data_IF_157319761089
#
_entry.id   IF_157319761089
#
_cell.length_a   1.000
_cell.length_b   1.000
_cell.length_c   1.000
_cell.angle_alpha   90.00
_cell.angle_beta   90.00
_cell.angle_gamma   90.00
#
_symmetry.space_group_name_H-M   'P 1'
#
loop_
_entity.id
_entity.type
_entity.pdbx_description
1 polymer ?
#
# COMPACT_ATOMS: atom_id res chain seq x y z
N UNK A 1 27.67 72.69 37.05
CA UNK A 1 28.85 73.68 37.02
C UNK A 1 29.47 73.20 35.77
N UNK A 2 29.94 74.16 35.00
CA UNK A 2 30.63 74.14 33.77
C UNK A 2 30.40 72.82 32.82
N UNK A 3 30.34 73.25 31.34
CA UNK A 3 30.56 74.57 30.45
C UNK A 3 30.66 73.23 28.76
N UNK A 4 29.88 75.12 28.38
CA UNK A 4 30.03 74.24 26.69
C UNK A 4 31.05 74.08 25.70
N UNK A 5 31.21 73.65 24.90
CA UNK A 5 32.02 73.82 23.52
C UNK A 5 31.18 73.42 22.37
N UNK A 6 30.86 74.34 21.51
CA UNK A 6 30.32 74.41 20.28
C UNK A 6 31.38 73.55 19.11
N UNK A 7 31.28 72.79 18.18
CA UNK A 7 31.97 73.28 16.88
C UNK A 7 31.31 73.37 15.38
N UNK A 8 31.08 74.15 15.07
CA UNK A 8 30.33 74.31 13.88
C UNK A 8 31.56 73.84 12.77
N UNK A 9 31.02 72.48 11.94
CA UNK A 9 31.86 72.27 10.59
C UNK A 9 30.40 72.40 9.79
N UNK A 10 30.91 72.85 8.45
CA UNK A 10 30.74 73.40 7.31
C UNK A 10 30.46 72.34 6.57
N UNK A 11 29.43 71.64 6.10
CA UNK A 11 29.43 71.08 5.18
C UNK A 11 29.02 71.28 3.80
N UNK A 12 29.73 71.25 2.57
CA UNK A 12 29.58 71.64 1.43
C UNK A 12 28.76 70.45 0.98
N UNK A 13 27.52 71.13 0.27
CA UNK A 13 26.37 70.34 -0.43
C UNK A 13 26.94 69.90 -1.53
N UNK A 14 27.65 69.09 -2.11
CA UNK A 14 27.76 68.71 -3.53
C UNK A 14 26.66 67.72 -3.80
N UNK A 15 25.44 68.74 -4.57
CA UNK A 15 24.59 68.42 -5.42
C UNK A 15 25.00 67.88 -6.43
N UNK A 16 25.12 66.21 -6.40
CA UNK A 16 25.17 65.38 -7.69
C UNK A 16 23.68 65.17 -8.01
N UNK A 17 23.57 65.70 -9.34
CA UNK A 17 22.12 65.41 -10.21
C UNK A 17 22.27 64.10 -10.71
N UNK A 18 21.50 63.15 -9.74
CA UNK A 18 21.08 62.33 -10.71
C UNK A 18 20.10 62.17 -11.57
N UNK A 19 21.04 62.15 -13.01
CA UNK A 19 19.66 61.97 -14.18
C UNK A 19 18.91 60.79 -13.57
N UNK A 20 17.27 60.64 -14.13
CA UNK A 20 17.11 59.56 -14.16
C UNK A 20 17.09 58.72 -15.27
N UNK A 21 17.43 56.96 -14.52
CA UNK A 21 18.31 56.09 -14.85
C UNK A 21 16.77 55.87 -16.11
N UNK A 22 16.97 56.14 -17.66
CA UNK A 22 15.70 55.67 -18.79
C UNK A 22 15.20 54.87 -18.30
N UNK A 23 13.90 54.73 -18.03
CA UNK A 23 13.27 53.32 -17.92
C UNK A 23 13.35 52.53 -19.01
N UNK A 24 13.77 51.51 -18.98
CA UNK A 24 13.94 50.86 -20.32
C UNK A 24 12.53 50.25 -20.72
N UNK A 25 12.33 50.65 -21.91
CA UNK A 25 11.14 50.69 -22.72
C UNK A 25 10.53 48.91 -22.61
N UNK A 26 9.45 48.46 -21.80
CA UNK A 26 9.06 47.02 -21.30
C UNK A 26 8.49 46.72 -22.11
N UNK A 27 7.96 45.29 -23.00
CA UNK A 27 7.25 44.77 -23.93
C UNK A 27 5.70 44.34 -22.90
N UNK A 28 5.22 44.52 -23.26
CA UNK A 28 3.97 44.38 -22.39
C UNK A 28 2.70 43.88 -23.05
N UNK A 29 1.42 43.12 -22.17
CA UNK A 29 0.26 43.04 -23.25
C UNK A 29 -0.25 44.56 -23.85
N UNK A 30 -0.51 44.06 -24.75
CA UNK A 30 -0.87 45.65 -25.81
C UNK A 30 0.01 46.29 -26.73
N UNK A 31 1.29 45.88 -26.21
CA UNK A 31 2.56 46.30 -27.25
C UNK A 31 2.27 45.86 -28.83
N UNK A 32 2.83 46.99 -29.53
CA UNK A 32 2.72 46.58 -30.80
C UNK A 32 4.20 46.95 -31.23
N UNK A 33 4.81 46.04 -32.28
CA UNK A 33 6.09 45.92 -32.88
C UNK A 33 5.88 45.69 -34.22
N UNK A 34 6.60 47.21 -35.51
CA UNK A 34 6.17 46.09 -36.65
C UNK A 34 6.96 45.10 -36.70
N UNK A 35 8.12 44.86 -36.09
CA UNK A 35 8.99 43.80 -36.17
C UNK A 35 9.69 43.03 -34.82
N UNK A 36 9.86 41.78 -34.98
CA UNK A 36 10.14 41.24 -33.69
C UNK A 36 11.20 40.53 -34.17
N UNK A 37 12.60 40.39 -34.12
CA UNK A 37 13.59 39.33 -34.60
C UNK A 37 13.97 38.50 -33.16
N UNK A 38 13.61 37.07 -33.53
CA UNK A 38 14.11 36.06 -32.41
C UNK A 38 14.61 34.91 -33.42
N UNK A 39 16.09 34.49 -32.51
CA UNK A 39 16.80 33.88 -33.43
C UNK A 39 17.20 33.89 -34.80
N UNK A 40 16.63 33.25 -35.85
CA UNK A 40 16.70 33.06 -36.90
C UNK A 40 15.31 33.59 -37.92
N UNK A 41 14.33 33.76 -36.77
CA UNK A 41 13.08 33.93 -37.16
C UNK A 41 12.62 35.46 -37.12
N UNK A 42 11.52 36.13 -38.17
CA UNK A 42 11.44 37.41 -37.98
C UNK A 42 9.97 37.60 -38.10
N UNK A 43 9.15 37.94 -37.08
CA UNK A 43 7.70 37.76 -36.85
C UNK A 43 7.31 39.57 -37.21
N UNK A 44 6.33 40.11 -38.34
CA UNK A 44 6.05 41.26 -38.57
C UNK A 44 4.63 41.59 -38.17
N UNK A 45 4.37 42.61 -37.68
CA UNK A 45 2.93 42.91 -37.55
C UNK A 45 2.37 42.67 -35.86
N UNK A 46 3.66 42.34 -35.26
CA UNK A 46 3.89 41.65 -33.54
C UNK A 46 2.47 42.49 -32.79
N UNK A 47 1.86 42.06 -32.19
CA UNK A 47 1.14 42.34 -31.06
C UNK A 47 1.18 41.57 -29.70
N UNK A 48 1.57 41.72 -28.56
CA UNK A 48 1.86 41.00 -27.50
C UNK A 48 0.40 41.11 -27.02
N UNK A 49 0.62 39.86 -26.68
CA UNK A 49 -1.33 39.46 -26.14
C UNK A 49 -0.69 39.22 -24.47
N UNK A 50 -0.15 38.31 -24.07
CA UNK A 50 0.50 38.03 -22.43
C UNK A 50 1.68 37.68 -22.16
N UNK A 51 2.57 38.57 -21.24
CA UNK A 51 3.54 37.92 -20.74
C UNK A 51 3.40 37.62 -19.48
N UNK A 52 3.91 36.04 -19.29
CA UNK A 52 4.25 35.55 -17.66
C UNK A 52 5.58 35.47 -16.91
N UNK A 53 5.89 34.59 -16.26
CA UNK A 53 7.24 34.11 -15.65
C UNK A 53 7.82 33.22 -16.66
N UNK A 54 7.23 32.73 -17.81
CA UNK A 54 7.93 32.01 -18.11
C UNK A 54 7.52 32.40 -19.87
N UNK A 55 6.50 32.40 -20.36
CA UNK A 55 6.57 32.72 -21.90
C UNK A 55 5.69 33.89 -22.34
N UNK A 56 6.09 34.65 -23.19
CA UNK A 56 5.52 35.97 -23.71
C UNK A 56 4.51 35.24 -25.17
N UNK A 57 3.57 35.33 -25.39
CA UNK A 57 2.62 35.22 -26.37
C UNK A 57 2.02 36.63 -27.09
N UNK A 58 1.70 36.23 -28.29
CA UNK A 58 1.52 37.45 -29.51
C UNK A 58 1.05 36.95 -30.32
N UNK A 59 0.15 37.85 -31.47
CA UNK A 59 0.08 37.95 -32.76
C UNK A 59 0.65 38.30 -33.39
N UNK A 60 1.10 38.04 -34.89
CA UNK A 60 1.83 38.46 -35.87
C UNK A 60 1.30 38.29 -37.41
N UNK A 61 1.55 38.96 -38.45
CA UNK A 61 0.65 38.85 -39.85
C UNK A 61 -0.03 37.17 -40.04
N UNK A 62 1.15 36.64 -39.89
CA UNK A 62 0.88 35.21 -40.12
C UNK A 62 0.63 33.52 -39.18
N UNK A 63 -0.17 34.43 -38.33
CA UNK A 63 -0.54 33.73 -37.12
C UNK A 63 -0.57 33.88 -35.51
N UNK A 64 -0.16 33.46 -34.75
CA UNK A 64 0.18 33.31 -33.41
C UNK A 64 1.29 32.84 -32.58
N UNK A 65 2.40 32.79 -32.25
CA UNK A 65 3.29 32.39 -31.68
C UNK A 65 3.65 32.79 -30.01
N UNK A 66 3.89 31.26 -29.41
CA UNK A 66 4.31 31.26 -27.96
C UNK A 66 5.65 31.25 -28.04
N UNK A 67 6.22 32.04 -27.12
CA UNK A 67 7.91 31.63 -27.07
C UNK A 67 8.66 31.56 -25.42
N UNK A 68 9.13 31.01 -25.35
CA UNK A 68 9.68 31.34 -23.97
C UNK A 68 10.80 31.96 -23.74
N UNK A 69 10.86 32.54 -22.81
CA UNK A 69 11.22 34.02 -22.01
C UNK A 69 12.66 33.57 -22.06
N UNK A 70 13.07 32.39 -21.38
CA UNK A 70 14.44 32.05 -21.18
C UNK A 70 15.00 31.67 -22.67
N UNK A 71 14.48 31.59 -23.54
CA UNK A 71 15.06 31.51 -24.97
C UNK A 71 15.16 32.21 -26.07
N UNK A 72 14.54 33.65 -25.42
CA UNK A 72 15.10 34.80 -25.91
C UNK A 72 17.05 35.54 -25.50
N UNK A 73 16.96 36.30 -26.73
CA UNK A 73 18.62 37.24 -26.54
C UNK A 73 18.50 38.10 -25.12
N UNK A 74 19.61 38.20 -24.45
CA UNK A 74 19.92 38.85 -23.04
C UNK A 74 18.57 40.45 -23.56
N UNK A 75 18.82 41.12 -24.43
CA UNK A 75 18.24 42.50 -24.57
C UNK A 75 16.68 42.21 -24.31
N UNK A 76 16.09 41.08 -25.68
CA UNK A 76 14.77 40.97 -25.56
C UNK A 76 14.10 40.36 -23.81
N UNK A 77 15.05 39.39 -23.23
CA UNK A 77 15.01 39.10 -21.81
C UNK A 77 14.40 40.36 -21.19
N UNK A 78 15.60 41.56 -20.78
CA UNK A 78 15.18 42.52 -20.39
C UNK A 78 14.28 43.37 -20.47
N UNK A 79 13.43 43.76 -21.92
CA UNK A 79 12.66 44.29 -22.57
C UNK A 79 11.15 43.37 -22.03
N UNK A 80 11.25 42.21 -21.99
CA UNK A 80 9.82 41.40 -21.65
C UNK A 80 9.96 41.24 -20.01
N UNK A 81 10.83 41.45 -19.69
CA UNK A 81 11.02 41.64 -18.06
C UNK A 81 11.01 40.27 -17.68
N UNK A 82 12.09 39.47 -18.33
CA UNK A 82 12.35 37.62 -17.67
C UNK A 82 13.18 37.97 -16.35
N UNK A 83 12.70 37.00 -15.39
CA UNK A 83 13.34 36.97 -14.50
C UNK A 83 13.63 34.97 -13.85
N UNK A 84 14.40 35.08 -14.18
CA UNK A 84 14.75 33.28 -13.73
C UNK A 84 14.43 32.59 -12.20
N UNK A 85 14.39 33.94 -11.43
CA UNK A 85 13.83 33.27 -10.12
C UNK A 85 12.22 33.13 -9.93
N UNK A 86 11.23 33.85 -11.04
CA UNK A 86 10.19 33.85 -10.97
C UNK A 86 9.48 32.44 -12.32
N UNK A 87 10.71 32.95 -12.90
CA UNK A 87 10.63 31.73 -13.97
C UNK A 87 10.07 30.15 -12.85
N UNK A 88 11.67 30.10 -12.20
CA UNK A 88 11.81 29.00 -11.44
C UNK A 88 11.00 28.27 -10.38
N UNK A 89 9.98 29.53 -9.63
CA UNK A 89 8.44 29.52 -8.64
C UNK A 89 7.72 28.95 -9.37
N UNK A 90 7.65 29.67 -10.81
CA UNK A 90 6.30 29.28 -11.57
C UNK A 90 6.53 27.86 -12.04
N UNK A 91 7.46 27.50 -12.40
CA UNK A 91 7.60 26.01 -12.94
C UNK A 91 7.73 25.03 -11.37
N UNK A 92 7.93 24.98 -9.93
CA UNK A 92 7.93 24.75 -8.93
C UNK A 92 6.47 24.41 -8.59
N UNK A 93 5.54 25.85 -8.36
CA UNK A 93 3.88 25.92 -8.31
C UNK A 93 3.22 25.48 -9.45
N UNK A 94 3.91 25.22 -11.04
CA UNK A 94 2.98 24.31 -11.50
C UNK A 94 3.35 22.30 -11.28
N UNK A 95 4.50 22.17 -11.24
CA UNK A 95 4.82 20.91 -10.81
C UNK A 95 4.16 20.50 -9.40
N UNK A 96 4.05 21.29 -8.09
CA UNK A 96 3.15 21.02 -6.97
C UNK A 96 2.04 20.81 -7.29
N UNK A 97 0.77 21.81 -8.00
CA UNK A 97 -0.21 21.42 -8.53
C UNK A 97 -0.80 20.26 -9.66
N UNK A 98 0.58 19.96 -10.29
CA UNK A 98 0.36 18.78 -11.28
C UNK A 98 0.19 17.87 -10.08
N UNK A 99 1.48 17.14 -8.87
CA UNK A 99 1.40 16.75 -8.00
C UNK A 99 -0.22 16.26 -7.20
N UNK A 100 -0.16 17.83 -6.87
CA UNK A 100 -1.65 17.35 -5.76
C UNK A 100 -3.13 16.95 -6.99
N UNK A 101 -3.28 17.71 -8.08
CA UNK A 101 -4.21 16.73 -9.01
C UNK A 101 -3.99 15.39 -9.21
N UNK A 102 -2.39 14.86 -9.05
CA UNK A 102 -2.40 13.19 -9.55
C UNK A 102 -2.65 12.82 -8.36
N UNK A 103 -2.85 13.06 -7.10
CA UNK A 103 -3.10 12.28 -6.08
C UNK A 103 -4.32 12.53 -5.18
N UNK A 104 -4.92 13.54 -5.58
CA UNK A 104 -6.59 13.69 -5.34
C UNK A 104 -7.28 12.73 -6.69
N UNK A 105 -6.57 12.10 -7.53
CA UNK A 105 -7.41 11.65 -8.76
C UNK A 105 -7.33 9.90 -7.76
N UNK A 106 -6.01 9.94 -7.95
CA UNK A 106 -5.44 8.81 -7.18
C UNK A 106 -6.65 8.27 -6.13
N UNK A 107 -6.43 9.55 -4.79
CA UNK A 107 -7.16 9.02 -3.82
C UNK A 107 -8.85 9.26 -4.16
N UNK A 108 -9.36 9.43 -5.07
CA UNK A 108 -10.57 8.96 -5.46
C UNK A 108 -11.09 8.23 -6.11
N UNK A 109 -10.18 7.60 -6.69
CA UNK A 109 -10.16 5.85 -7.24
C UNK A 109 -9.78 4.88 -6.03
N UNK A 110 -8.66 5.28 -5.12
CA UNK A 110 -8.91 4.01 -3.95
C UNK A 110 -10.09 4.38 -3.51
N UNK A 111 -10.75 5.64 -3.07
CA UNK A 111 -12.38 5.86 -1.99
C UNK A 111 -13.21 4.53 -2.86
N UNK A 112 -13.25 4.69 -4.65
CA UNK A 112 -14.56 4.13 -4.71
C UNK A 112 -14.05 2.77 -4.73
N UNK A 113 -12.66 2.26 -5.16
CA UNK A 113 -12.48 0.76 -5.04
C UNK A 113 -12.85 -0.14 -3.56
N UNK A 114 -12.81 1.08 -2.73
CA UNK A 114 -12.75 0.23 -1.47
C UNK A 114 -14.19 0.62 -1.48
N UNK A 115 -15.18 1.13 -1.63
CA UNK A 115 -16.24 1.44 -1.20
C UNK A 115 -17.20 -0.19 -2.13
N UNK A 116 -16.80 -0.30 -3.16
CA UNK A 116 -17.32 -1.59 -4.01
C UNK A 116 -16.53 -2.68 -3.39
N UNK A 117 -15.26 -2.50 -2.92
CA UNK A 117 -14.86 -3.99 -2.33
C UNK A 117 -16.14 -3.90 -0.84
N UNK A 118 -16.14 -3.35 -0.20
CA UNK A 118 -16.94 -3.14 1.08
C UNK A 118 -18.39 -3.72 0.84
N UNK A 119 -18.95 -3.03 -0.34
CA UNK A 119 -20.43 -3.64 -0.90
C UNK A 119 -20.67 -5.23 -1.00
N UNK A 120 -19.11 -5.58 -2.02
CA UNK A 120 -18.77 -6.48 -2.51
C UNK A 120 -18.84 -7.86 -0.85
N UNK A 121 -18.09 -7.26 -0.10
CA UNK A 121 -18.14 -8.34 1.21
C UNK A 121 -19.28 -8.00 1.61
N UNK A 122 -20.08 -7.43 2.02
CA UNK A 122 -21.16 -7.29 2.91
C UNK A 122 -22.19 -8.29 2.21
N UNK A 123 -22.50 -8.04 0.60
CA UNK A 123 -23.14 -9.16 -0.13
C UNK A 123 -22.16 -10.73 -0.19
N UNK A 124 -21.82 -10.95 -0.04
CA UNK A 124 -20.61 -12.13 0.27
C UNK A 124 -21.85 -12.57 1.75
N UNK A 125 -21.28 -11.81 2.61
CA UNK A 125 -21.75 -12.13 4.63
C UNK A 125 -23.01 -12.65 3.76
N UNK A 126 -24.16 -11.64 3.36
CA UNK A 126 -25.64 -11.73 3.67
C UNK A 126 -25.76 -12.99 2.82
N UNK A 127 -24.81 -13.98 1.87
CA UNK A 127 -25.11 -15.39 1.39
C UNK A 127 -24.62 -16.71 2.11
N UNK A 128 -24.16 -16.01 3.52
CA UNK A 128 -23.76 -17.37 4.11
C UNK A 128 -24.68 -17.52 5.15
N UNK A 129 -24.55 -19.63 4.55
CA UNK A 129 -25.90 -20.00 5.82
C UNK A 129 -26.41 -20.66 4.12
N UNK A 130 -26.26 -20.00 2.78
CA UNK A 130 -27.12 -20.45 1.72
C UNK A 130 -26.33 -21.34 1.41
N UNK A 131 -26.96 -22.46 0.30
CA UNK A 131 -25.89 -23.26 -0.39
C UNK A 131 -25.28 -22.19 -2.21
N UNK A 132 -23.99 -22.82 -1.65
CA UNK A 132 -22.92 -21.46 -2.35
C UNK A 132 -22.40 -22.67 -4.14
N UNK A 133 -22.42 -21.46 -5.25
CA UNK A 133 -22.83 -22.18 -6.51
C UNK A 133 -20.73 -22.74 -6.36
N UNK A 134 -20.76 -23.79 -6.43
CA UNK A 134 -19.78 -24.30 -6.63
C UNK A 134 -19.60 -24.27 -8.09
N UNK A 135 -18.14 -23.23 -8.45
CA UNK A 135 -17.53 -23.10 -10.20
C UNK A 135 -16.71 -24.38 -9.92
N UNK A 136 -16.89 -24.64 -11.16
CA UNK A 136 -15.28 -25.32 -11.61
C UNK A 136 -14.29 -25.08 -11.38
N UNK A 137 -13.65 -23.66 -11.30
CA UNK A 137 -12.07 -23.00 -10.73
C UNK A 137 -12.96 -21.88 -10.40
N UNK A 138 -12.05 -21.49 -9.29
CA UNK A 138 -11.86 -19.92 -8.56
C UNK A 138 -10.33 -20.18 -8.05
N UNK A 139 -9.58 -18.98 -8.83
CA UNK A 139 -8.12 -19.00 -8.45
C UNK A 139 -7.16 -17.95 -8.58
N UNK A 140 -7.60 -17.34 -7.28
CA UNK A 140 -6.55 -16.16 -6.82
C UNK A 140 -5.15 -15.57 -6.92
N UNK A 141 -4.16 -17.31 -7.54
CA UNK A 141 -2.77 -16.96 -7.85
C UNK A 141 -2.44 -16.63 -8.67
N UNK A 142 -3.03 -16.04 -9.83
CA UNK A 142 -2.55 -15.05 -11.16
C UNK A 142 -2.42 -13.66 -10.77
N UNK A 143 -3.65 -13.50 -9.49
CA UNK A 143 -3.86 -11.96 -8.67
C UNK A 143 -2.52 -11.65 -7.82
N UNK A 144 -2.83 -12.76 -7.04
CA UNK A 144 -1.12 -12.86 -6.32
C UNK A 144 0.11 -12.29 -6.54
N UNK A 145 0.14 -13.04 -7.66
CA UNK A 145 1.47 -12.73 -8.78
C UNK A 145 1.51 -11.78 -9.84
N UNK A 146 0.60 -11.10 -9.92
CA UNK A 146 0.65 -9.59 -10.29
C UNK A 146 0.60 -8.85 -9.59
N UNK A 147 0.13 -8.79 -8.11
CA UNK A 147 0.33 -7.91 -7.26
C UNK A 147 1.98 -8.64 -6.25
N UNK A 148 2.94 -9.15 -7.01
CA UNK A 148 4.20 -9.47 -6.45
C UNK A 148 4.12 -9.92 -4.50
N UNK A 149 3.00 -10.78 -4.47
CA UNK A 149 2.71 -11.05 -2.77
C UNK A 149 3.09 -12.65 -3.17
N UNK A 150 4.17 -12.94 -3.27
CA UNK A 150 4.53 -14.41 -3.34
C UNK A 150 4.69 -15.00 -1.83
N UNK A 151 4.83 -16.30 -2.55
CA UNK A 151 4.80 -17.05 -0.83
C UNK A 151 5.77 -16.85 -0.16
N UNK A 152 5.84 -16.46 1.18
CA UNK A 152 6.65 -16.11 1.65
C UNK A 152 7.63 -16.99 2.91
N UNK A 153 9.08 -17.26 3.19
CA UNK A 153 9.00 -18.40 4.01
C UNK A 153 9.46 -17.85 5.50
N UNK A 154 8.71 -18.47 6.31
CA UNK A 154 8.34 -18.36 8.08
C UNK A 154 10.27 -19.18 8.81
N UNK A 155 10.71 -19.89 7.96
CA UNK A 155 11.38 -20.67 8.53
C UNK A 155 11.44 -21.87 9.32
N UNK A 156 12.12 -21.68 10.32
CA UNK A 156 11.75 -23.23 11.43
C UNK A 156 10.67 -22.36 12.51
N UNK A 157 10.86 -21.13 12.57
CA UNK A 157 9.23 -20.79 13.57
C UNK A 157 8.05 -20.87 12.95
N UNK A 158 7.54 -21.33 14.83
CA UNK A 158 6.04 -21.99 14.48
C UNK A 158 5.27 -20.76 14.21
N UNK A 159 5.54 -19.72 13.46
CA UNK A 159 4.50 -19.24 13.67
C UNK A 159 3.80 -19.07 11.65
N UNK A 160 3.07 -19.77 11.79
CA UNK A 160 2.31 -20.13 10.51
C UNK A 160 1.04 -19.71 10.44
N UNK A 161 0.55 -19.08 11.61
CA UNK A 161 -0.72 -18.12 11.86
C UNK A 161 -0.36 -16.66 11.46
N UNK A 162 0.73 -16.64 11.56
CA UNK A 162 0.52 -14.73 11.44
C UNK A 162 1.14 -14.67 10.11
N UNK A 163 1.83 -15.54 9.09
CA UNK A 163 2.28 -15.57 7.93
C UNK A 163 0.86 -15.82 7.42
N UNK A 164 -0.02 -16.47 7.80
CA UNK A 164 -1.61 -16.75 7.06
C UNK A 164 -2.23 -15.64 6.74
N UNK A 165 -2.33 -15.08 8.06
CA UNK A 165 -2.96 -13.89 8.19
C UNK A 165 -2.74 -12.27 7.48
N UNK A 166 -1.61 -12.21 7.35
CA UNK A 166 -0.42 -11.13 6.57
C UNK A 166 -0.56 -11.67 5.40
N UNK A 167 -0.54 -12.96 4.93
CA UNK A 167 -1.24 -12.87 3.05
C UNK A 167 -2.13 -12.58 3.10
N UNK A 168 -3.43 -12.98 3.83
CA UNK A 168 -4.17 -12.61 3.57
C UNK A 168 -5.02 -11.13 3.51
N UNK A 169 -4.55 -10.43 4.45
CA UNK A 169 -4.11 -8.92 4.79
C UNK A 169 -3.37 -8.15 3.31
N UNK A 170 -2.48 -8.59 2.95
CA UNK A 170 -1.54 -8.29 1.70
C UNK A 170 -2.46 -8.17 0.69
N UNK A 171 -3.49 -9.44 0.51
CA UNK A 171 -4.33 -9.20 -0.48
C UNK A 171 -5.31 -8.51 -1.02
N UNK A 172 -5.94 -8.71 0.54
CA UNK A 172 -7.20 -7.16 0.05
C UNK A 172 -6.75 -5.91 0.17
N UNK A 173 -5.77 -5.54 1.17
CA UNK A 173 -5.04 -4.27 0.94
C UNK A 173 -4.95 -3.97 -0.48
N UNK A 174 -4.10 -4.36 -1.12
CA UNK A 174 -3.94 -4.33 -2.42
C UNK A 174 -4.65 -4.45 -3.60
N UNK A 175 -5.74 -5.43 -3.12
CA UNK A 175 -6.91 -5.12 -3.88
C UNK A 175 -7.93 -3.55 -4.11
N UNK A 176 -7.87 -3.23 -2.75
CA UNK A 176 -8.16 -1.95 -2.29
C UNK A 176 -7.98 -1.01 -2.60
N UNK A 177 -6.29 -0.90 -2.54
CA UNK A 177 -5.06 0.34 -2.13
C UNK A 177 -5.09 0.45 -4.19
N UNK A 178 -5.33 -0.74 -5.07
CA UNK A 178 -4.61 -1.03 -6.27
C UNK A 178 -3.07 -0.98 -6.13
N UNK A 179 -1.96 -0.84 -5.36
CA UNK A 179 -0.69 -1.18 -5.57
C UNK A 179 -0.71 -2.34 -4.11
N UNK A 180 0.36 -2.90 -4.59
CA UNK A 180 0.77 -4.04 -3.11
C UNK A 180 1.61 -3.57 -2.05
N UNK A 181 0.92 -3.50 -0.87
CA UNK A 181 2.28 -3.09 0.00
C UNK A 181 2.49 -4.40 0.88
N UNK A 182 3.58 -4.46 1.44
CA UNK A 182 4.02 -6.10 2.10
C UNK A 182 3.83 -5.92 3.71
N UNK A 183 3.45 -6.35 4.32
CA UNK A 183 3.12 -6.48 6.00
C UNK A 183 4.53 -7.06 6.61
N UNK A 184 4.89 -6.36 7.79
CA UNK A 184 5.82 -7.28 8.53
C UNK A 184 5.24 -8.26 9.58
N UNK A 185 5.28 -9.53 9.06
CA UNK A 185 5.11 -10.51 10.32
C UNK A 185 6.08 -10.78 11.41
N UNK A 186 7.11 -9.85 11.44
CA UNK A 186 7.99 -10.15 12.32
C UNK A 186 7.60 -9.47 13.53
N UNK A 187 7.04 -8.17 13.27
CA UNK A 187 6.44 -7.14 13.96
C UNK A 187 5.31 -7.89 14.63
N UNK A 188 4.23 -8.73 13.95
CA UNK A 188 3.15 -9.21 14.26
C UNK A 188 3.53 -10.07 15.14
N UNK A 189 4.42 -11.18 14.93
CA UNK A 189 5.01 -12.07 15.84
C UNK A 189 5.26 -11.31 17.31
N UNK A 190 5.59 -10.67 17.12
CA UNK A 190 6.33 -10.03 18.32
C UNK A 190 4.46 -8.85 19.23
N UNK A 191 3.91 -8.73 18.35
CA UNK A 191 2.96 -8.30 18.97
C UNK A 191 1.76 -9.48 19.25
N UNK A 192 2.16 -10.05 18.57
CA UNK A 192 0.83 -11.87 19.06
C UNK A 192 1.37 -12.46 20.82
N UNK A 193 3.16 -12.39 20.45
CA UNK A 193 3.54 -12.46 22.22
C UNK A 193 3.01 -11.52 23.37
N UNK A 194 2.86 -10.32 22.85
CA UNK A 194 2.28 -9.51 23.44
C UNK A 194 1.10 -9.47 24.17
N UNK A 195 -0.14 -9.88 23.63
CA UNK A 195 -1.10 -10.46 23.56
C UNK A 195 -1.33 -11.37 24.34
N UNK A 196 -0.66 -12.63 23.86
CA UNK A 196 -0.79 -13.65 25.04
C UNK A 196 -0.45 -13.47 26.39
N UNK A 197 1.37 -12.99 26.57
CA UNK A 197 1.60 -12.06 27.73
C UNK A 197 0.45 -11.32 28.66
N UNK A 198 -0.21 -10.40 28.45
CA UNK A 198 -1.37 -9.75 28.64
C UNK A 198 -2.54 -10.86 29.15
N UNK A 199 -2.92 -11.67 28.40
CA UNK A 199 -4.03 -12.49 28.72
C UNK A 199 -3.82 -13.63 29.80
N UNK A 200 -2.10 -13.77 29.89
CA UNK A 200 -2.17 -15.03 30.52
C UNK A 200 -2.74 -16.46 30.62
N UNK A 201 -3.20 -16.34 29.38
CA UNK A 201 -3.73 -17.77 28.87
C UNK A 201 -2.99 -18.54 28.21
N UNK A 202 -1.78 -18.54 27.81
CA UNK A 202 -0.72 -18.78 26.85
C UNK A 202 0.39 -19.90 27.88
N UNK A 203 0.69 -19.43 29.18
CA UNK A 203 1.73 -20.10 29.67
C UNK A 203 1.80 -21.07 30.41
N UNK A 204 0.46 -21.57 31.07
CA UNK A 204 0.38 -22.78 31.54
C UNK A 204 0.22 -24.33 30.99
N UNK A 205 -0.60 -23.81 29.31
CA UNK A 205 -0.76 -25.14 28.24
C UNK A 205 0.43 -25.17 27.84
N UNK A 206 1.46 -24.07 27.57
CA UNK A 206 3.14 -24.24 26.94
C UNK A 206 4.32 -24.85 27.84
N UNK A 207 3.76 -24.71 29.78
CA UNK A 207 4.86 -25.12 30.03
C UNK A 207 5.08 -26.72 30.84
N UNK A 208 4.19 -27.36 30.22
CA UNK A 208 4.02 -28.83 29.72
C UNK A 208 4.42 -29.72 28.97
N UNK A 209 4.71 -29.01 27.62
CA UNK A 209 5.23 -29.19 26.56
C UNK A 209 6.82 -28.90 26.90
N UNK A 210 8.10 -29.51 26.81
CA UNK A 210 9.30 -29.70 27.29
C UNK A 210 9.66 -28.43 26.38
N UNK A 211 11.37 -28.52 26.85
CA UNK A 211 12.19 -27.05 25.93
C UNK A 211 12.03 -26.80 24.77
N UNK A 212 12.05 -28.06 24.20
CA UNK A 212 11.59 -27.55 22.83
C UNK A 212 10.32 -27.66 21.90
N UNK A 213 9.37 -27.09 22.61
CA UNK A 213 8.00 -27.17 22.20
C UNK A 213 7.38 -25.39 22.14
N UNK A 214 8.13 -24.85 21.37
CA UNK A 214 7.29 -23.24 20.77
C UNK A 214 6.38 -23.81 19.98
N UNK A 215 4.74 -24.03 21.01
CA UNK A 215 4.06 -24.12 20.37
C UNK A 215 3.43 -22.48 19.51
N UNK A 216 3.36 -22.64 18.32
CA UNK A 216 2.76 -21.32 17.66
C UNK A 216 1.66 -21.05 18.01
N UNK A 217 1.48 -19.66 17.23
CA UNK A 217 -0.16 -19.03 17.48
C UNK A 217 -1.56 -19.40 17.45
N UNK A 218 -2.76 -19.62 17.70
CA UNK A 218 -4.07 -19.49 17.24
C UNK A 218 -4.09 -18.26 16.47
N UNK A 219 -4.81 -18.53 15.55
CA UNK A 219 -5.11 -17.36 14.37
C UNK A 219 -6.28 -16.27 15.10
N UNK A 220 -6.88 -16.40 16.09
CA UNK A 220 -7.42 -15.78 17.23
C UNK A 220 -6.17 -14.80 17.86
N UNK A 221 -5.30 -15.36 18.41
CA UNK A 221 -4.61 -14.71 18.89
C UNK A 221 -3.96 -13.83 17.81
N UNK A 222 -3.56 -13.94 16.87
CA UNK A 222 -2.98 -13.10 15.70
C UNK A 222 -3.65 -11.98 14.91
N UNK A 223 -5.37 -12.31 15.70
CA UNK A 223 -5.74 -11.22 14.52
C UNK A 223 -6.03 -10.17 15.34
N UNK A 224 -6.12 -10.51 16.70
CA UNK A 224 -6.60 -10.11 18.42
C UNK A 224 -5.14 -8.99 18.59
N UNK A 225 -3.74 -9.70 17.92
CA UNK A 225 -2.58 -8.69 18.06
C UNK A 225 -2.59 -7.27 16.94
N UNK A 226 -3.60 -8.18 15.68
CA UNK A 226 -3.13 -7.24 14.62
C UNK A 226 -4.63 -5.73 14.70
N UNK A 227 -5.34 -5.89 15.52
CA UNK A 227 -6.14 -5.18 15.89
C UNK A 227 -5.91 -4.35 17.18
N UNK A 228 -5.06 -5.39 17.83
CA UNK A 228 -4.67 -4.02 19.05
C UNK A 228 -3.42 -3.61 18.78
N UNK A 229 -2.50 -3.60 18.07
CA UNK A 229 -0.95 -3.46 17.65
C UNK A 229 -0.68 -3.05 16.19
N UNK A 230 -2.15 -2.51 15.40
CA UNK A 230 -1.60 -2.99 13.72
C UNK A 230 -0.68 -3.56 12.98
N UNK A 231 -0.07 -3.22 11.87
CA UNK A 231 0.76 -3.91 11.69
C UNK A 231 1.54 -2.32 11.13
N UNK A 232 3.04 -2.34 10.79
CA UNK A 232 3.73 -1.53 9.72
C UNK A 232 3.93 -2.24 8.27
N UNK A 233 4.54 -1.46 7.53
CA UNK A 233 5.30 -2.30 6.53
C UNK A 233 6.34 -2.98 6.48
N UNK A 234 6.55 -4.06 5.83
CA UNK A 234 8.15 -4.85 6.19
C UNK A 234 9.24 -4.64 6.39
N UNK A 235 9.41 -3.18 5.47
CA UNK A 235 10.70 -2.32 5.54
C UNK A 235 11.05 -2.01 6.73
N UNK A 236 10.05 -1.82 7.54
CA UNK A 236 10.26 -0.87 8.89
C UNK A 236 10.92 -1.87 10.21
N UNK A 237 10.43 -3.22 9.81
CA UNK A 237 10.94 -4.71 10.16
C UNK A 237 10.81 -5.92 9.59
N UNK A 238 11.91 -6.12 8.94
CA UNK A 238 11.92 -7.10 8.21
C UNK A 238 11.80 -8.60 8.60
N UNK A 239 11.38 -9.76 8.45
CA UNK A 239 11.13 -10.59 8.78
C UNK A 239 12.67 -11.52 9.02
N UNK A 240 13.09 -12.05 9.95
CA UNK A 240 14.47 -12.72 10.49
C UNK A 240 14.18 -14.20 10.15
N UNK A 241 15.02 -14.36 8.62
CA UNK A 241 14.80 -15.70 8.14
C UNK A 241 16.06 -16.56 9.66
N UNK A 242 15.47 -18.00 9.65
CA UNK A 242 16.48 -18.58 10.31
C UNK A 242 16.26 -18.69 12.01
N UNK A 243 15.80 -18.05 12.24
CA UNK A 243 15.06 -17.65 13.84
C UNK A 243 14.36 -19.08 14.37
N UNK A 244 14.60 -19.62 15.35
CA UNK A 244 13.91 -21.17 15.51
C UNK A 244 12.45 -20.68 16.59
N UNK A 245 12.43 -19.50 17.28
CA UNK A 245 12.02 -19.31 17.95
C UNK A 245 10.94 -17.92 17.85
N UNK A 246 9.86 -17.98 18.21
CA UNK A 246 8.78 -16.57 17.86
C UNK A 246 9.55 -15.01 18.67
N UNK A 247 10.09 -15.39 19.51
CA UNK A 247 10.69 -14.52 20.23
C UNK A 247 11.91 -13.24 19.34
N UNK A 248 11.29 -12.35 19.49
CA UNK A 248 11.81 -11.06 18.81
C UNK A 248 12.09 -9.73 19.68
N UNK A 249 12.70 -8.72 18.91
CA UNK A 249 13.32 -7.84 19.74
C UNK A 249 12.21 -6.74 19.73
N UNK A 250 12.30 -6.07 20.91
CA UNK A 250 10.60 -5.03 20.58
C UNK A 250 11.22 -4.12 19.90
N UNK A 251 10.15 -3.61 18.98
CA UNK A 251 10.24 -2.44 17.90
C UNK A 251 10.69 -1.31 18.48
N UNK A 252 10.93 -0.31 17.78
CA UNK A 252 11.36 1.06 18.37
C UNK A 252 9.90 1.56 18.30
N UNK A 253 9.60 2.97 18.98
CA UNK A 253 8.00 3.67 19.07
C UNK A 253 7.79 4.03 17.85
N UNK A 254 8.27 4.46 17.08
CA UNK A 254 8.25 4.94 15.59
C UNK A 254 8.07 4.13 14.59
N UNK A 255 8.10 2.39 14.85
CA UNK A 255 7.26 1.29 14.33
C UNK A 255 6.08 0.96 14.80
N UNK A 256 6.21 1.29 16.38
CA UNK A 256 4.67 0.96 17.14
C UNK A 256 3.80 2.22 16.50
N UNK A 257 4.50 3.39 16.50
CA UNK A 257 3.48 4.47 15.79
C UNK A 257 3.21 4.14 14.20
N UNK A 258 3.72 3.88 13.55
CA UNK A 258 3.64 3.66 12.16
C UNK A 258 2.90 2.36 12.32
N UNK A 259 2.98 0.96 12.94
CA UNK A 259 1.80 -0.24 12.73
C UNK A 259 0.35 0.31 13.06
N UNK A 260 0.02 1.18 13.77
CA UNK A 260 -1.21 1.65 14.50
C UNK A 260 -2.09 2.74 12.97
N UNK A 261 -1.50 3.03 11.91
CA UNK A 261 -2.07 3.44 11.32
C UNK A 261 -2.21 2.29 10.14
N UNK A 262 -1.88 1.33 10.00
CA UNK A 262 -2.39 -0.30 9.11
C UNK A 262 -3.46 -1.21 10.30
N UNK A 263 -3.82 -0.76 11.25
CA UNK A 263 -4.22 -1.43 12.42
C UNK A 263 -6.40 -1.56 11.85
N UNK A 264 -6.62 -0.85 11.15
CA UNK A 264 -8.14 -0.73 10.87
C UNK A 264 -8.37 -1.91 9.78
N UNK A 265 -9.27 -3.11 10.59
CA UNK A 265 -9.01 -4.27 10.13
C UNK A 265 -10.05 -5.05 10.72
N UNK A 266 -11.29 -5.20 10.11
CA UNK A 266 -12.45 -6.11 10.89
C UNK A 266 -12.51 -7.67 10.68
N UNK A 267 -12.41 -8.27 11.83
CA UNK A 267 -12.01 -9.89 11.69
C UNK A 267 -13.60 -10.73 12.31
N UNK A 268 -13.92 -11.30 10.99
CA UNK A 268 -15.00 -12.47 10.86
C UNK A 268 -14.40 -14.09 10.52
N UNK A 269 -14.90 -14.46 12.02
CA UNK A 269 -15.14 -16.08 12.08
C UNK A 269 -15.88 -16.31 10.87
N UNK A 270 -15.59 -17.73 9.96
CA UNK A 270 -16.81 -18.26 8.77
C UNK A 270 -17.43 -18.84 9.78
N UNK A 271 -19.07 -18.20 9.85
CA UNK A 271 -19.72 -19.14 10.39
C UNK A 271 -19.60 -20.95 10.06
N UNK A 272 -20.81 -21.45 10.69
CA UNK A 272 -20.94 -22.87 10.49
C UNK A 272 -21.44 -23.50 11.63
N UNK A 273 -22.65 -24.25 11.58
CA UNK A 273 -22.72 -25.13 12.58
C UNK A 273 -21.79 -26.30 12.95
N UNK A 274 -21.04 -26.75 11.50
CA UNK A 274 -20.68 -27.73 10.98
C UNK A 274 -19.47 -27.52 10.19
N UNK A 275 -18.28 -27.79 10.13
CA UNK A 275 -16.96 -27.86 9.44
C UNK A 275 -17.40 -27.51 7.49
N UNK A 276 -18.92 -28.77 7.54
CA UNK A 276 -19.42 -28.65 6.26
C UNK A 276 -19.90 -27.43 5.73
N UNK A 277 -20.87 -26.73 6.78
CA UNK A 277 -21.48 -25.52 6.96
C UNK A 277 -20.56 -24.48 6.38
N UNK A 278 -19.31 -24.58 7.37
CA UNK A 278 -17.98 -23.60 6.94
C UNK A 278 -17.54 -23.31 5.88
N UNK A 279 -17.09 -25.13 5.37
CA UNK A 279 -16.32 -24.88 3.91
C UNK A 279 -17.53 -24.50 2.59
N UNK A 280 -18.85 -24.56 2.95
CA UNK A 280 -19.97 -24.05 1.74
C UNK A 280 -19.40 -22.53 2.05
N UNK A 281 -19.44 -21.56 3.38
CA UNK A 281 -19.46 -20.55 3.21
C UNK A 281 -18.18 -19.98 3.39
N UNK A 282 -16.69 -20.66 3.06
CA UNK A 282 -15.72 -20.90 2.10
C UNK A 282 -16.09 -20.56 0.81
N UNK A 283 -16.65 -21.27 0.40
CA UNK A 283 -16.81 -21.17 -1.36
C UNK A 283 -17.36 -19.46 -1.85
N UNK A 284 -18.54 -19.38 -0.98
CA UNK A 284 -19.02 -17.74 -1.16
C UNK A 284 -18.16 -16.93 -1.00
N UNK A 285 -16.78 -16.77 -0.13
CA UNK A 285 -16.13 -16.24 0.29
C UNK A 285 -14.58 -16.06 -1.30
N UNK A 286 -14.32 -17.21 -1.16
CA UNK A 286 -13.46 -17.40 -2.54
C UNK A 286 -14.32 -17.29 -3.88
N UNK A 287 -15.47 -17.06 -4.15
CA UNK A 287 -16.59 -16.60 -5.51
C UNK A 287 -16.36 -15.18 -4.98
N UNK A 288 -16.14 -14.76 -4.53
CA UNK A 288 -16.41 -13.44 -4.02
C UNK A 288 -14.33 -12.87 -4.06
N UNK A 289 -13.78 -13.57 -4.53
CA UNK A 289 -12.14 -13.08 -4.56
C UNK A 289 -11.63 -12.91 -3.03
N UNK A 290 -12.35 -13.24 -1.78
CA UNK A 290 -11.77 -13.14 -0.66
C UNK A 290 -11.39 -13.79 -0.25
N UNK A 291 -9.45 -14.36 -0.17
CA UNK A 291 -8.80 -14.94 0.65
C UNK A 291 -8.77 -14.95 1.95
N UNK A 292 -8.99 -16.50 2.87
CA UNK A 292 -9.47 -16.88 3.98
C UNK A 292 -8.44 -17.70 4.52
N UNK A 293 -7.41 -16.97 5.75
CA UNK A 293 -6.58 -17.51 6.51
C UNK A 293 -7.57 -18.98 7.20
N UNK A 294 -6.96 -19.92 7.49
CA UNK A 294 -7.29 -21.39 7.83
C UNK A 294 -5.89 -21.68 9.15
N UNK A 295 -6.85 -22.37 9.98
CA UNK A 295 -5.88 -23.34 10.86
C UNK A 295 -6.65 -24.74 10.62
N UNK A 296 -5.34 -25.86 10.80
CA UNK A 296 -6.25 -27.09 10.15
C UNK A 296 -4.95 -27.69 11.17
N UNK A 297 -5.33 -29.38 11.00
CA UNK A 297 -4.59 -30.72 11.64
C UNK A 297 -3.70 -31.13 9.85
N UNK A 298 -2.53 -30.76 10.63
CA UNK A 298 -1.60 -30.71 9.45
C UNK A 298 -0.93 -32.18 9.15
N UNK A 299 -0.44 -33.30 8.20
CA UNK A 299 0.38 -34.43 8.31
C UNK A 299 1.88 -34.01 8.17
N UNK A 300 2.60 -35.47 8.81
CA UNK A 300 4.02 -35.33 8.97
C UNK A 300 4.51 -35.26 7.27
N UNK A 301 5.83 -34.06 7.16
CA UNK A 301 6.35 -33.97 5.92
C UNK A 301 6.12 -35.04 4.93
N UNK A 302 6.97 -35.84 5.73
CA UNK A 302 7.47 -37.26 5.07
C UNK A 302 6.24 -38.08 4.38
N UNK A 303 4.61 -37.47 5.01
CA UNK A 303 3.32 -38.72 4.56
C UNK A 303 2.91 -37.62 3.30
N UNK A 304 3.14 -35.99 3.39
CA UNK A 304 2.89 -35.69 2.06
C UNK A 304 3.55 -35.71 0.54
N UNK A 305 2.84 -36.16 -0.02
CA UNK A 305 2.79 -36.38 -1.68
C UNK A 305 2.30 -34.98 -2.32
N UNK A 306 2.82 -34.29 -3.37
CA UNK A 306 2.48 -33.72 -4.48
C UNK A 306 1.72 -32.14 -3.99
N UNK A 307 2.77 -31.66 -2.54
CA UNK A 307 2.09 -30.73 -1.65
C UNK A 307 -0.19 -30.87 -1.64
N UNK A 308 -0.54 -32.04 -1.47
CA UNK A 308 -1.67 -32.59 -1.22
C UNK A 308 -2.28 -32.80 -0.27
N UNK A 309 -3.18 -32.24 0.50
CA UNK A 309 -3.70 -33.01 2.06
C UNK A 309 -5.13 -33.76 1.16
N UNK A 310 -5.01 -35.13 1.42
CA UNK A 310 -6.09 -35.91 1.16
C UNK A 310 -6.46 -36.79 2.34
N UNK A 311 -5.90 -37.99 2.82
CA UNK A 311 -5.87 -39.05 3.69
C UNK A 311 -5.11 -39.24 4.99
N UNK A 312 -4.15 -38.30 4.54
CA UNK A 312 -2.94 -38.31 5.65
C UNK A 312 -3.21 -38.08 7.26
N UNK A 313 -3.13 -39.29 8.44
CA UNK A 313 -2.82 -38.56 8.91
C UNK A 313 -2.63 -37.62 9.74
N UNK A 314 -3.22 -37.01 10.67
CA UNK A 314 -2.12 -35.19 10.86
C UNK A 314 -1.80 -35.47 12.14
N UNK A 315 -0.85 -34.85 12.05
CA UNK A 315 0.04 -35.03 13.42
C UNK A 315 0.48 -33.83 14.27
N UNK A 316 0.08 -32.19 13.61
CA UNK A 316 0.27 -31.33 14.11
C UNK A 316 -0.45 -30.27 13.75
N UNK A 317 -0.41 -29.50 14.07
CA UNK A 317 -1.27 -28.19 13.55
C UNK A 317 -0.49 -27.20 12.81
N UNK A 318 -1.12 -26.48 11.42
CA UNK A 318 -0.29 -25.60 10.92
C UNK A 318 -1.71 -24.76 10.33
N UNK A 319 -1.38 -23.44 10.03
CA UNK A 319 -2.05 -22.71 9.31
C UNK A 319 -1.83 -22.31 7.46
N UNK A 320 -2.58 -21.96 6.96
CA UNK A 320 -2.70 -21.59 5.17
C UNK A 320 -3.64 -20.16 4.82
N UNK A 321 -3.61 -19.89 3.72
CA UNK A 321 -4.19 -19.06 3.26
C UNK A 321 -5.19 -19.81 1.95
N UNK A 322 -6.35 -19.73 1.94
CA UNK A 322 -6.88 -20.30 0.62
C UNK A 322 -7.57 -19.20 0.15
N UNK A 323 -6.51 -19.56 -1.07
CA UNK A 323 -6.81 -18.69 -2.50
C UNK A 323 -7.37 -19.27 -3.82
N UNK A 324 -8.01 -20.27 -3.48
CA UNK A 324 -8.60 -20.36 -4.43
C UNK A 324 -9.29 -22.47 -4.31
N UNK A 325 -10.06 -23.03 -5.35
CA UNK A 325 -10.54 -24.14 -5.18
C UNK A 325 -10.90 -24.33 -6.75
N UNK A 326 -11.07 -26.27 -7.25
CA UNK A 326 -11.76 -26.77 -8.26
C UNK A 326 -12.54 -27.28 -7.55
N UNK A 327 -13.64 -27.53 -8.63
CA UNK A 327 -15.19 -28.19 -8.29
C UNK A 327 -15.47 -28.37 -9.96
N UNK A 328 -15.14 -29.58 -10.77
CA UNK A 328 -15.10 -30.33 -12.14
C UNK A 328 -16.73 -30.95 -12.01
N UNK A 329 -17.68 -31.27 -10.94
CA UNK A 329 -18.49 -31.58 -10.73
C UNK A 329 -19.59 -30.70 -10.56
N UNK A 330 -19.09 -29.18 -9.46
CA UNK A 330 -20.42 -28.39 -9.34
C UNK A 330 -20.83 -29.01 -7.55
N UNK A 331 -20.23 -30.06 -7.08
CA UNK A 331 -20.46 -30.57 -5.67
C UNK A 331 -19.80 -30.13 -4.81
N UNK A 332 -20.23 -29.73 -4.14
CA UNK A 332 -19.24 -29.42 -2.77
C UNK A 332 -17.94 -30.26 -2.20
N UNK A 333 -18.31 -31.56 -2.22
CA UNK A 333 -17.95 -32.80 -1.79
C UNK A 333 -16.27 -33.12 -2.85
N UNK A 334 -16.66 -32.62 -4.02
CA UNK A 334 -15.96 -32.68 -4.78
C UNK A 334 -14.83 -31.73 -4.88
N UNK A 335 -14.90 -30.97 -4.19
CA UNK A 335 -13.85 -29.87 -4.31
C UNK A 335 -12.41 -29.79 -3.77
N UNK A 336 -11.73 -29.50 -4.25
CA UNK A 336 -9.70 -29.67 -4.25
C UNK A 336 -9.97 -27.88 -4.09
N UNK A 337 -9.13 -27.51 -2.66
CA UNK A 337 -9.21 -25.92 -2.52
C UNK A 337 -7.52 -25.83 -2.57
N UNK A 338 -7.70 -25.06 -3.67
CA UNK A 338 -6.11 -24.19 -3.32
C UNK A 338 -5.50 -23.38 -2.04
N UNK A 339 -4.23 -23.58 -1.65
CA UNK A 339 -4.21 -22.97 -0.21
C UNK A 339 -2.43 -22.35 -0.84
N UNK A 340 -2.48 -21.24 -0.28
CA UNK A 340 -0.73 -20.62 -0.03
C UNK A 340 -0.03 -20.82 1.21
N UNK A 341 0.77 -21.53 0.90
CA UNK A 341 1.87 -21.79 2.11
C UNK A 341 2.77 -21.10 2.40
N UNK A 342 3.68 -21.09 3.61
CA UNK A 342 4.74 -20.05 4.32
C UNK A 342 5.85 -20.78 4.49
N UNK A 343 6.68 -21.64 3.50
CA UNK A 343 7.68 -22.29 3.05
C UNK A 343 8.38 -22.15 2.18
N UNK A 344 8.14 -20.77 1.88
CA UNK A 344 8.46 -20.40 0.48
C UNK A 344 8.17 -20.41 -0.78
N UNK A 345 8.78 -20.19 -1.49
CA UNK A 345 8.56 -20.42 -3.51
C UNK A 345 9.13 -22.24 -3.60
N UNK A 346 10.25 -22.04 -2.77
CA UNK A 346 10.49 -23.67 -3.09
C UNK A 346 9.62 -25.10 -3.31
N UNK A 347 8.25 -24.64 -2.22
CA UNK A 347 7.49 -25.79 -1.84
C UNK A 347 6.43 -26.03 -2.58
N UNK A 348 6.07 -27.51 -2.78
CA UNK A 348 4.68 -27.15 -3.74
C UNK A 348 4.76 -27.03 -4.82
N UNK A 349 3.84 -25.74 -5.39
CA UNK A 349 3.22 -25.77 -6.31
C UNK A 349 3.96 -23.96 -6.60
N UNK A 350 4.99 -23.33 -6.21
CA UNK A 350 5.79 -22.27 -6.31
C UNK A 350 5.42 -21.82 -4.97
N UNK A 351 5.22 -22.32 -3.74
CA UNK A 351 4.49 -22.25 -2.75
C UNK A 351 3.16 -22.39 -2.25
N UNK A 352 2.33 -23.01 -3.29
CA UNK A 352 1.00 -23.53 -3.36
C UNK A 352 0.58 -24.93 -2.85
N UNK A 353 0.06 -25.63 -2.51
CA UNK A 353 -0.41 -26.65 -2.21
C UNK A 353 -2.36 -26.90 -2.39
N UNK A 354 -2.40 -27.97 -2.11
CA UNK A 354 -3.98 -28.60 -2.42
C UNK A 354 -4.81 -29.26 -1.23
N UNK A 355 -6.01 -29.09 -0.64
CA UNK A 355 -6.95 -29.69 0.24
C UNK A 355 -7.67 -30.28 -0.30
N UNK A 356 -8.50 -31.50 -0.27
CA UNK A 356 -9.57 -31.79 -0.58
C UNK A 356 -10.83 -31.49 0.45
N UNK A 357 -11.66 -31.47 -0.11
CA UNK A 357 -13.07 -31.43 0.92
C UNK A 357 -12.43 -32.50 1.88
N UNK A 358 -12.60 -33.28 1.87
CA UNK A 358 -12.78 -34.41 2.95
C UNK A 358 -11.79 -34.31 4.11
N UNK A 359 -10.51 -33.79 3.67
CA UNK A 359 -9.48 -33.54 4.67
C UNK A 359 -10.29 -32.09 5.62
N UNK A 360 -10.66 -31.59 4.52
CA UNK A 360 -10.67 -30.14 5.35
C UNK A 360 -11.90 -30.43 6.53
N UNK A 361 -12.68 -31.09 5.53
CA UNK A 361 -14.22 -31.32 6.97
C UNK A 361 -14.11 -32.04 8.03
N UNK A 362 -12.73 -33.06 7.91
CA UNK A 362 -12.45 -33.17 9.47
C UNK A 362 -11.35 -32.91 10.07
N UNK A 363 -10.52 -32.35 9.66
CA UNK A 363 -9.43 -31.57 10.24
C UNK A 363 -9.38 -29.76 10.18
N UNK A 364 -10.34 -29.23 9.89
CA UNK A 364 -10.41 -27.74 10.03
C UNK A 364 -10.56 -27.20 11.13
N UNK A 365 -9.97 -26.42 11.52
CA UNK A 365 -10.20 -26.07 13.13
C UNK A 365 -10.59 -24.41 12.67
N UNK A 366 -10.25 -23.80 12.29
CA UNK A 366 -10.34 -21.99 12.39
C UNK A 366 -10.53 -21.86 10.83
N UNK A 367 -11.36 -20.60 10.42
CA UNK A 367 -11.73 -20.11 9.22
C UNK A 367 -12.03 -18.49 9.93
N UNK A 368 -10.93 -17.72 9.16
CA UNK A 368 -11.23 -16.27 9.24
C UNK A 368 -10.73 -15.36 8.00
N UNK A 369 -11.57 -14.46 7.66
CA UNK A 369 -11.59 -13.67 7.08
C UNK A 369 -11.41 -12.39 7.56
N UNK A 370 -10.44 -11.39 6.63
CA UNK A 370 -10.31 -10.37 7.20
C UNK A 370 -10.98 -8.81 6.02
N UNK A 371 -11.54 -7.63 6.97
CA UNK A 371 -12.18 -6.57 6.01
C UNK A 371 -11.53 -5.45 6.45
N UNK A 372 -11.22 -4.83 5.44
CA UNK A 372 -10.27 -3.39 5.64
C UNK A 372 -11.99 -2.76 6.05
N UNK A 373 -11.55 -1.72 7.30
CA UNK A 373 -12.28 -0.61 7.37
C UNK A 373 -11.81 0.63 6.97
N UNK A 374 -13.12 1.62 6.48
CA UNK A 374 -12.43 2.96 6.06
C UNK A 374 -11.68 3.63 6.95
N UNK A 375 -10.77 4.06 6.72
CA UNK A 375 -9.67 5.27 7.91
C UNK A 375 -11.03 6.25 8.05
N UNK A 376 -10.54 6.85 9.25
CA UNK A 376 -11.60 7.80 9.72
C UNK A 376 -11.03 8.77 9.11
#
# INVERSE_FOLDING_TARGET
>A
MKSRLFSVILACLALASLLPAAEAERYGPGTRLEKLTIGATTYRDVRVKTVNARTVLFLHRDGMASIKLSELDPALQEKFGYDPAAEAESDAAMQAAIKEREARTAAAVAQRRAAQNQSQFDAMLRLFGTPAPCRDEVDLRPRFRELELYAKDQGRRPSCSVFAVVSALEFINAQSAGTPEKFSEEYLIWATGRVIQRLGTAVQDRSQAGDDADTGYALTEVVTALRTYGIPPESSMPNTIGRTKNITAAPSTEVITEARTNGQVAVHLVPGRDTATQLNNIIHALNAGVPIAIGTAWPRFSNMRAALLNSQPPAYNHAVTLVGYRCPTGKLEDTTFIFKNSWGAAWGANGYGFATYRYLVQHLHTAILLELQDRP
#
